data_IF_834319339972
#
_entry.id   IF_834319339972
#
_cell.length_a   1.000
_cell.length_b   1.000
_cell.length_c   1.000
_cell.angle_alpha   90.00
_cell.angle_beta   90.00
_cell.angle_gamma   90.00
#
_symmetry.space_group_name_H-M   'P 1'
#
loop_
_entity.id
_entity.type
_entity.pdbx_description
1 polymer ?
#
# COMPACT_ATOMS: atom_id res chain seq x y z
N UNK A 1 -28.47 18.24 -27.78
CA UNK A 1 -28.58 18.34 -26.58
C UNK A 1 -28.60 17.12 -25.63
N UNK A 2 -28.19 16.41 -24.29
CA UNK A 2 -28.68 15.49 -24.19
C UNK A 2 -29.86 15.64 -23.58
N UNK A 3 -31.16 14.59 -23.88
CA UNK A 3 -32.39 14.71 -23.43
C UNK A 3 -32.53 14.33 -21.87
N UNK A 4 -33.65 14.48 -21.07
CA UNK A 4 -34.04 14.50 -19.93
C UNK A 4 -33.08 13.13 -18.90
N UNK A 5 -32.58 13.04 -18.03
CA UNK A 5 -31.42 11.43 -17.57
C UNK A 5 -32.59 12.08 -16.24
N UNK A 6 -33.15 10.19 -15.95
CA UNK A 6 -33.16 9.87 -14.95
C UNK A 6 -32.39 9.40 -13.75
N UNK A 7 -32.27 9.56 -12.66
CA UNK A 7 -30.86 9.08 -11.75
C UNK A 7 -32.01 8.46 -10.85
N UNK A 8 -31.68 6.92 -10.54
CA UNK A 8 -32.40 6.44 -9.60
C UNK A 8 -31.63 6.51 -8.10
N UNK A 9 -32.01 6.87 -7.22
CA UNK A 9 -31.66 7.38 -5.82
C UNK A 9 -30.23 6.00 -5.24
N UNK A 10 -29.67 6.74 -5.20
CA UNK A 10 -28.14 6.18 -4.79
C UNK A 10 -26.94 6.10 -5.68
N UNK A 11 -27.82 6.05 -6.68
CA UNK A 11 -26.70 6.03 -8.37
C UNK A 11 -26.36 7.71 -8.47
N UNK A 12 -25.14 6.88 -9.34
CA UNK A 12 -24.31 8.46 -9.76
C UNK A 12 -24.73 8.13 -11.55
N UNK A 13 -24.52 9.69 -12.14
CA UNK A 13 -24.27 9.49 -13.15
C UNK A 13 -23.54 10.75 -13.94
N UNK A 14 -22.45 10.23 -15.24
CA UNK A 14 -21.40 11.58 -16.01
C UNK A 14 -22.08 11.53 -17.09
N UNK A 15 -21.97 12.82 -17.20
CA UNK A 15 -22.69 13.45 -17.92
C UNK A 15 -21.37 14.25 -18.96
N UNK A 16 -21.24 14.48 -20.24
CA UNK A 16 -20.47 15.28 -21.01
C UNK A 16 -21.04 16.43 -21.66
N UNK A 17 -20.59 17.56 -21.29
CA UNK A 17 -20.90 18.71 -21.66
C UNK A 17 -20.25 19.56 -22.85
N UNK A 18 -20.54 19.75 -23.90
CA UNK A 18 -19.89 20.51 -24.78
C UNK A 18 -20.09 21.80 -24.61
N UNK A 19 -19.42 23.04 -24.53
CA UNK A 19 -19.02 24.47 -24.49
C UNK A 19 -19.17 24.67 -26.05
N UNK A 20 -19.63 25.50 -26.54
CA UNK A 20 -19.14 26.36 -27.78
C UNK A 20 -17.92 26.73 -27.75
N UNK A 21 -17.95 27.04 -29.36
CA UNK A 21 -16.55 26.35 -29.75
C UNK A 21 -15.48 28.17 -29.43
N UNK A 22 -15.65 29.06 -29.11
CA UNK A 22 -14.96 30.07 -28.40
C UNK A 22 -15.07 30.73 -27.14
N UNK A 23 -14.58 30.13 -26.42
CA UNK A 23 -14.65 31.08 -25.06
C UNK A 23 -13.52 32.55 -25.26
N UNK A 24 -13.79 33.65 -24.87
CA UNK A 24 -13.44 34.61 -25.46
C UNK A 24 -12.30 35.36 -24.71
N UNK A 25 -11.95 34.36 -23.43
CA UNK A 25 -11.54 34.80 -22.48
C UNK A 25 -10.46 33.71 -22.17
N UNK A 26 -9.22 34.06 -21.43
CA UNK A 26 -8.47 32.81 -21.27
C UNK A 26 -8.56 31.99 -20.17
N UNK A 27 -9.48 32.80 -18.94
CA UNK A 27 -10.14 32.54 -18.18
C UNK A 27 -11.62 32.50 -18.40
N UNK A 28 -12.48 31.29 -18.14
CA UNK A 28 -14.02 31.69 -17.96
C UNK A 28 -14.58 31.18 -16.36
N UNK A 29 -15.20 32.23 -16.15
CA UNK A 29 -16.14 31.66 -14.36
C UNK A 29 -17.84 30.94 -15.41
N UNK A 30 -18.19 29.80 -15.23
CA UNK A 30 -19.13 29.38 -15.62
C UNK A 30 -20.00 28.58 -14.48
N UNK A 31 -21.41 28.17 -14.59
CA UNK A 31 -22.02 27.99 -13.68
C UNK A 31 -22.64 26.26 -14.23
N UNK A 32 -22.69 25.42 -13.20
CA UNK A 32 -23.29 24.05 -13.98
C UNK A 32 -24.61 23.82 -12.99
N UNK A 33 -26.03 24.03 -13.86
CA UNK A 33 -26.52 23.85 -12.62
C UNK A 33 -27.83 22.56 -13.13
N UNK A 34 -27.74 21.38 -12.36
CA UNK A 34 -28.67 20.57 -12.20
C UNK A 34 -30.31 21.02 -11.85
N UNK A 35 -31.12 20.96 -12.88
CA UNK A 35 -32.41 21.32 -12.75
C UNK A 35 -33.53 19.98 -13.01
N UNK A 36 -34.67 20.29 -11.92
CA UNK A 36 -35.60 18.73 -12.35
C UNK A 36 -36.49 18.84 -13.51
N UNK A 37 -37.48 18.07 -13.27
CA UNK A 37 -38.23 18.04 -14.67
C UNK A 37 -39.27 19.27 -14.59
N UNK A 38 -39.37 20.00 -13.31
CA UNK A 38 -39.53 21.02 -13.00
C UNK A 38 -39.15 22.65 -13.75
N UNK A 39 -37.62 22.47 -14.27
CA UNK A 39 -36.51 23.14 -14.76
C UNK A 39 -36.41 24.32 -13.78
N UNK A 40 -36.86 23.44 -12.46
CA UNK A 40 -36.31 24.15 -11.04
C UNK A 40 -34.29 23.59 -10.96
N UNK A 41 -33.65 25.06 -10.46
CA UNK A 41 -32.30 24.28 -10.18
C UNK A 41 -32.27 23.63 -8.66
N UNK A 42 -32.12 22.57 -8.69
CA UNK A 42 -31.70 21.42 -7.63
C UNK A 42 -30.39 21.57 -7.13
N UNK A 43 -29.22 21.52 -8.00
CA UNK A 43 -27.96 22.10 -7.47
C UNK A 43 -27.45 22.84 -8.34
N UNK A 44 -26.91 23.94 -7.88
CA UNK A 44 -25.95 24.66 -8.83
C UNK A 44 -24.05 24.87 -8.26
N UNK A 45 -23.14 24.19 -9.17
CA UNK A 45 -22.00 24.81 -9.02
C UNK A 45 -21.01 25.67 -9.87
N UNK A 46 -19.92 26.56 -9.29
CA UNK A 46 -19.46 27.29 -9.53
C UNK A 46 -18.54 26.86 -10.35
N UNK A 47 -17.93 26.43 -11.75
CA UNK A 47 -16.83 26.29 -12.18
C UNK A 47 -15.66 27.15 -13.05
N UNK A 48 -14.38 26.94 -12.79
CA UNK A 48 -13.31 27.73 -13.68
C UNK A 48 -12.84 27.09 -14.83
N UNK A 49 -12.97 27.31 -15.82
CA UNK A 49 -12.75 27.09 -17.04
C UNK A 49 -11.69 27.82 -17.78
N UNK A 50 -10.51 27.61 -17.86
CA UNK A 50 -9.35 27.50 -18.24
C UNK A 50 -8.95 27.28 -19.61
N UNK A 51 -8.33 28.12 -20.60
CA UNK A 51 -8.24 27.74 -22.30
C UNK A 51 -7.06 27.02 -22.30
N UNK A 52 -6.74 25.69 -22.93
CA UNK A 52 -5.34 25.05 -22.75
C UNK A 52 -5.39 24.22 -21.62
N UNK A 53 -5.85 24.35 -20.75
CA UNK A 53 -5.78 23.69 -18.72
C UNK A 53 -6.83 22.58 -18.83
N UNK A 54 -6.84 21.97 -17.74
CA UNK A 54 -7.39 21.03 -17.06
C UNK A 54 -7.70 21.72 -15.73
N UNK A 55 -8.80 21.91 -15.56
CA UNK A 55 -9.75 21.98 -14.42
C UNK A 55 -10.30 21.17 -13.34
N UNK A 56 -10.64 21.07 -12.50
CA UNK A 56 -10.66 19.84 -11.46
C UNK A 56 -11.51 20.21 -10.61
N UNK A 57 -12.85 19.99 -10.35
CA UNK A 57 -13.77 20.20 -9.14
C UNK A 57 -14.01 18.83 -7.95
N UNK A 58 -13.85 19.01 -6.79
CA UNK A 58 -14.18 17.92 -6.05
C UNK A 58 -15.01 18.18 -5.27
N UNK A 59 -15.66 17.58 -4.71
CA UNK A 59 -16.60 17.72 -3.14
C UNK A 59 -16.45 18.39 -2.40
N UNK A 60 -17.30 19.23 -1.31
CA UNK A 60 -16.72 20.28 -0.94
C UNK A 60 -15.13 21.42 -1.09
N UNK A 61 -14.32 21.11 -2.36
CA UNK A 61 -13.70 21.88 -3.40
C UNK A 61 -13.87 22.64 -3.86
N UNK A 62 -13.24 24.30 -4.01
CA UNK A 62 -13.15 25.08 -5.06
C UNK A 62 -12.32 23.97 -6.25
N UNK A 63 -13.10 24.63 -7.00
CA UNK A 63 -12.25 23.92 -8.48
C UNK A 63 -11.45 24.60 -8.92
N UNK A 64 -10.03 24.17 -8.97
CA UNK A 64 -8.55 24.24 -9.31
C UNK A 64 -7.94 23.80 -10.66
N UNK A 65 -7.20 24.43 -11.55
CA UNK A 65 -6.87 24.38 -12.78
C UNK A 65 -5.16 24.27 -12.32
N UNK A 66 -4.71 22.99 -13.31
CA UNK A 66 -3.18 22.46 -13.17
C UNK A 66 -2.40 23.55 -13.17
N UNK A 67 -2.39 24.37 -14.31
CA UNK A 67 -1.70 25.62 -14.36
C UNK A 67 -1.90 26.30 -13.61
N UNK A 68 -2.57 26.63 -12.50
CA UNK A 68 -2.62 27.70 -10.83
C UNK A 68 -2.26 26.81 -9.90
N UNK A 69 -2.34 25.73 -9.71
CA UNK A 69 -1.72 24.88 -8.86
C UNK A 69 -1.42 23.28 -9.08
N UNK A 70 -0.03 23.17 -9.51
CA UNK A 70 0.21 22.02 -10.02
C UNK A 70 -0.17 20.61 -8.50
N UNK A 71 -0.32 21.30 -7.70
CA UNK A 71 -0.77 20.17 -6.67
C UNK A 71 -2.08 19.70 -6.19
N UNK A 72 -3.13 20.52 -6.84
CA UNK A 72 -4.13 20.40 -7.06
C UNK A 72 -4.85 20.60 -5.53
N UNK A 73 -4.15 21.43 -4.80
CA UNK A 73 -4.63 21.07 -3.10
C UNK A 73 -6.03 22.07 -3.53
N UNK A 74 -6.63 21.14 -2.24
CA UNK A 74 -8.35 20.97 -2.22
C UNK A 74 -8.28 22.51 -0.82
N UNK A 75 -8.76 23.49 -1.54
CA UNK A 75 -9.85 24.67 -0.81
C UNK A 75 -11.13 24.45 -0.48
N UNK A 76 -10.97 24.45 0.77
CA UNK A 76 -12.70 24.11 1.24
C UNK A 76 -13.72 25.13 0.81
N UNK A 77 -14.83 24.53 -0.19
CA UNK A 77 -15.40 25.79 -0.49
C UNK A 77 -16.33 26.82 0.64
N UNK A 78 -16.59 28.20 0.56
CA UNK A 78 -17.79 28.28 1.46
C UNK A 78 -19.04 27.29 1.56
N UNK A 79 -19.47 27.90 2.79
CA UNK A 79 -20.84 26.85 3.22
C UNK A 79 -22.33 27.24 2.33
N UNK A 80 -22.34 28.42 1.98
CA UNK A 80 -22.67 28.83 1.32
C UNK A 80 -23.26 28.04 -0.67
N UNK A 81 -22.01 27.74 -1.09
CA UNK A 81 -21.58 27.13 -2.28
C UNK A 81 -21.81 25.66 -1.73
N UNK A 82 -21.53 25.07 -0.63
CA UNK A 82 -21.36 23.58 -0.57
C UNK A 82 -23.30 23.29 -0.89
N UNK A 83 -24.19 24.18 0.40
CA UNK A 83 -25.59 23.85 0.29
C UNK A 83 -26.04 24.12 -1.14
N UNK A 84 -25.35 25.17 -1.96
CA UNK A 84 -26.14 25.55 -3.05
C UNK A 84 -25.42 24.46 -4.34
N UNK A 85 -24.09 23.39 -3.91
CA UNK A 85 -24.14 22.45 -4.70
C UNK A 85 -24.45 21.29 -4.75
N UNK A 86 -25.71 21.20 -3.38
CA UNK A 86 -26.31 20.03 -2.81
C UNK A 86 -25.78 19.62 -1.65
N UNK A 87 -24.63 19.99 -1.64
CA UNK A 87 -24.18 19.19 -0.09
C UNK A 87 -24.78 19.39 1.55
N UNK A 88 -24.61 18.47 1.92
CA UNK A 88 -25.09 18.64 3.20
C UNK A 88 -24.13 18.98 4.49
N UNK A 89 -23.97 20.17 5.12
CA UNK A 89 -23.41 20.11 6.37
C UNK A 89 -23.18 19.35 7.03
N UNK A 90 -24.54 18.40 7.31
CA UNK A 90 -24.81 17.33 8.00
C UNK A 90 -23.60 16.27 7.83
N UNK A 91 -23.04 15.89 7.17
CA UNK A 91 -22.13 14.90 6.50
C UNK A 91 -20.72 15.29 6.86
N UNK A 92 -20.39 16.48 7.83
CA UNK A 92 -18.94 16.94 8.54
C UNK A 92 -18.32 15.95 9.10
N UNK A 93 -18.85 15.03 9.38
CA UNK A 93 -17.98 13.83 10.23
C UNK A 93 -17.89 12.47 9.19
N UNK A 94 -17.45 12.89 7.43
CA UNK A 94 -16.88 12.05 6.90
C UNK A 94 -15.08 11.91 7.93
N UNK A 95 -14.81 10.96 8.45
CA UNK A 95 -13.88 10.86 8.71
C UNK A 95 -12.84 10.59 7.76
N UNK A 96 -12.12 11.26 7.04
CA UNK A 96 -10.89 11.02 6.09
C UNK A 96 -10.21 9.61 6.38
N UNK A 97 -10.70 8.69 5.35
CA UNK A 97 -10.07 7.32 5.07
C UNK A 97 -9.25 7.50 4.96
N UNK A 98 -8.00 7.68 6.07
CA UNK A 98 -7.00 6.94 6.45
C UNK A 98 -6.65 5.53 5.66
N UNK A 99 -6.36 6.01 4.16
CA UNK A 99 -5.98 4.87 3.17
C UNK A 99 -6.27 3.79 3.78
N UNK A 100 -7.13 3.41 2.82
CA UNK A 100 -8.17 1.76 3.10
C UNK A 100 -7.66 1.29 2.15
N UNK A 101 -6.31 0.95 2.46
CA UNK A 101 -6.14 -0.35 1.43
C UNK A 101 -6.75 -1.33 1.36
N UNK A 102 -7.29 -1.88 0.42
CA UNK A 102 -8.49 -2.75 0.13
C UNK A 102 -8.21 -3.90 1.56
N UNK A 103 -9.27 -4.08 2.28
CA UNK A 103 -9.17 -4.89 3.51
C UNK A 103 -9.06 -6.53 2.99
N UNK A 104 -9.23 -6.95 1.63
CA UNK A 104 -8.92 -8.02 0.94
C UNK A 104 -7.94 -8.41 0.90
N UNK A 105 -6.91 -7.47 0.91
CA UNK A 105 -5.23 -7.27 0.20
C UNK A 105 -4.79 -8.07 1.99
N UNK A 106 -5.04 -6.88 3.05
CA UNK A 106 -4.36 -7.21 4.36
C UNK A 106 -5.21 -9.02 5.29
N UNK A 107 -6.22 -8.83 4.77
CA UNK A 107 -6.89 -9.85 4.86
C UNK A 107 -6.22 -11.36 4.71
N UNK A 108 -5.97 -11.55 2.99
CA UNK A 108 -5.37 -12.46 2.17
C UNK A 108 -3.84 -12.74 2.88
N UNK A 109 -3.22 -11.38 3.56
CA UNK A 109 -1.88 -11.25 3.81
C UNK A 109 -2.57 -12.52 5.48
N UNK A 110 -3.31 -12.03 6.22
CA UNK A 110 -3.06 -12.29 6.99
C UNK A 110 -3.73 -14.23 7.64
N UNK A 111 -4.43 -14.39 6.24
CA UNK A 111 -4.80 -15.62 6.25
C UNK A 111 -3.63 -16.48 5.73
N UNK A 112 -2.67 -16.53 4.51
CA UNK A 112 -1.76 -16.68 4.29
C UNK A 112 -0.96 -16.66 5.31
N UNK A 113 -0.24 -15.92 6.42
CA UNK A 113 0.53 -15.58 7.26
C UNK A 113 -0.28 -16.77 8.36
N UNK A 114 -1.36 -16.91 8.91
CA UNK A 114 -1.90 -17.74 9.70
C UNK A 114 -2.28 -19.30 9.03
N UNK A 115 -2.28 -19.55 8.05
CA UNK A 115 -1.71 -20.82 7.20
C UNK A 115 -1.10 -20.98 7.22
N UNK A 116 0.38 -20.83 6.73
CA UNK A 116 1.94 -20.69 7.50
C UNK A 116 1.97 -21.50 8.91
N UNK A 117 2.15 -20.34 9.73
CA UNK A 117 1.66 -20.73 11.09
C UNK A 117 1.65 -22.16 11.01
N UNK A 118 0.41 -22.19 11.11
CA UNK A 118 -0.62 -23.61 11.55
C UNK A 118 0.31 -24.66 10.57
N UNK A 119 0.87 -24.52 9.07
CA UNK A 119 1.18 -25.79 8.81
C UNK A 119 2.44 -25.84 9.58
N UNK A 120 3.77 -24.94 9.40
CA UNK A 120 4.34 -25.60 10.75
C UNK A 120 4.44 -25.93 11.81
N UNK A 121 3.19 -25.62 12.70
CA UNK A 121 2.94 -26.02 13.67
C UNK A 121 2.25 -27.20 13.26
N UNK A 122 1.80 -27.93 12.59
CA UNK A 122 1.64 -29.82 12.25
C UNK A 122 2.50 -30.16 11.84
N UNK A 123 3.75 -29.67 11.10
CA UNK A 123 5.00 -30.03 11.09
C UNK A 123 5.91 -30.66 12.13
N UNK A 124 5.46 -29.21 12.88
CA UNK A 124 6.16 -29.46 14.66
C UNK A 124 6.15 -30.76 15.20
N UNK A 125 4.55 -30.94 15.16
CA UNK A 125 3.88 -31.82 15.88
C UNK A 125 3.97 -33.15 15.36
N UNK A 126 4.19 -33.23 13.98
CA UNK A 126 4.63 -34.92 13.35
C UNK A 126 5.70 -34.86 13.48
N UNK A 127 7.12 -34.03 13.99
CA UNK A 127 8.43 -34.34 14.52
C UNK A 127 8.35 -34.71 15.84
N UNK A 128 7.57 -34.42 16.82
CA UNK A 128 7.09 -34.21 18.29
C UNK A 128 7.04 -35.66 18.13
N UNK A 129 5.50 -35.84 17.30
CA UNK A 129 5.26 -37.24 17.77
C UNK A 129 6.23 -38.63 17.34
N UNK A 130 7.10 -38.26 16.07
CA UNK A 130 8.15 -39.25 15.60
C UNK A 130 8.85 -38.86 16.84
N UNK A 131 9.56 -38.21 17.47
CA UNK A 131 10.46 -38.37 18.41
C UNK A 131 9.90 -39.06 19.51
N UNK A 132 8.61 -38.97 19.63
CA UNK A 132 8.40 -39.58 20.86
C UNK A 132 8.81 -41.14 20.97
N UNK A 133 8.84 -41.59 19.76
CA UNK A 133 9.41 -43.38 18.93
C UNK A 133 10.78 -43.27 18.91
N UNK A 134 10.86 -42.45 18.14
CA UNK A 134 12.57 -42.18 18.02
C UNK A 134 13.23 -41.02 18.78
N UNK A 135 13.69 -41.69 19.60
CA UNK A 135 15.04 -40.25 20.70
C UNK A 135 15.74 -40.03 19.48
N UNK A 136 16.54 -40.54 18.20
CA UNK A 136 17.02 -39.75 17.57
C UNK A 136 16.47 -38.97 16.40
N UNK A 137 15.42 -38.83 16.28
CA UNK A 137 14.36 -37.51 15.31
C UNK A 137 14.25 -36.63 16.76
N UNK A 138 13.97 -37.27 17.76
CA UNK A 138 13.36 -36.19 18.72
C UNK A 138 14.68 -34.91 19.22
N UNK A 139 15.77 -35.42 19.00
CA UNK A 139 16.90 -34.91 19.61
C UNK A 139 17.82 -33.81 18.14
N UNK A 140 16.87 -34.56 17.27
CA UNK A 140 17.88 -34.31 15.89
C UNK A 140 17.40 -32.32 15.56
N UNK A 141 18.23 -31.60 15.59
CA UNK A 141 18.14 -30.06 15.21
C UNK A 141 17.79 -29.44 16.37
N UNK A 142 17.90 -29.96 17.69
CA UNK A 142 17.41 -29.17 18.80
C UNK A 142 18.71 -28.76 19.50
N UNK A 143 20.10 -28.88 18.67
CA UNK A 143 21.34 -28.12 19.24
C UNK A 143 21.33 -26.54 19.08
N UNK A 144 19.98 -26.42 17.96
CA UNK A 144 20.62 -25.05 17.42
C UNK A 144 19.21 -24.00 18.04
N UNK A 145 18.62 -24.47 18.35
CA UNK A 145 17.38 -23.69 19.37
C UNK A 145 18.09 -23.85 21.01
N UNK A 146 18.31 -24.84 21.54
CA UNK A 146 19.10 -24.90 22.82
C UNK A 146 20.68 -24.82 23.23
N UNK A 147 21.48 -23.78 23.89
CA UNK A 147 22.67 -24.67 24.24
C UNK A 147 23.12 -25.14 24.66
N UNK A 148 23.71 -26.44 24.34
CA UNK A 148 24.23 -27.51 25.04
C UNK A 148 26.05 -27.01 24.88
N UNK A 149 26.39 -27.60 26.85
CA UNK A 149 25.86 -28.29 27.32
C UNK A 149 25.26 -27.36 28.77
N UNK A 150 23.90 -27.73 28.94
CA UNK A 150 23.53 -27.23 29.89
C UNK A 150 22.87 -27.86 31.26
N UNK A 151 23.27 -27.13 32.55
CA UNK A 151 23.28 -27.71 33.57
C UNK A 151 21.12 -28.11 34.16
N UNK A 152 21.11 -29.45 34.83
CA UNK A 152 20.09 -30.09 34.92
C UNK A 152 19.96 -30.20 35.87
N UNK A 153 19.05 -30.23 37.21
CA UNK A 153 18.93 -29.82 38.44
C UNK A 153 18.73 -31.47 38.97
N UNK A 154 18.12 -32.86 38.10
CA UNK A 154 17.82 -33.86 37.92
C UNK A 154 17.98 -34.48 36.96
N UNK A 155 18.35 -36.00 37.29
CA UNK A 155 18.35 -37.01 36.06
C UNK A 155 16.71 -36.96 35.99
N UNK A 156 16.41 -37.01 34.84
CA UNK A 156 15.13 -37.36 34.05
C UNK A 156 14.47 -39.15 34.08
N UNK A 157 15.01 -39.93 33.96
CA UNK A 157 15.67 -41.14 34.18
C UNK A 157 14.68 -41.21 35.20
N UNK A 158 13.86 -42.48 35.28
CA UNK A 158 13.05 -42.88 37.16
C UNK A 158 14.28 -43.32 37.70
N UNK A 159 15.24 -44.59 36.88
CA UNK A 159 16.12 -44.95 37.90
C UNK A 159 17.23 -44.48 38.70
N UNK A 160 17.41 -43.29 38.39
CA UNK A 160 18.45 -42.45 38.66
C UNK A 160 18.08 -40.99 39.69
N UNK A 161 16.65 -40.34 39.45
CA UNK A 161 15.99 -39.28 39.58
C UNK A 161 16.68 -38.83 40.96
N UNK A 162 16.68 -39.72 41.91
CA UNK A 162 16.62 -38.99 43.04
C UNK A 162 18.53 -39.10 43.36
N UNK A 163 19.39 -38.90 42.48
CA UNK A 163 20.94 -39.30 42.50
C UNK A 163 21.22 -38.03 42.51
N UNK A 164 22.31 -37.45 43.22
CA UNK A 164 23.06 -36.40 42.30
C UNK A 164 23.08 -36.29 40.80
N UNK A 165 22.99 -35.40 40.08
CA UNK A 165 23.54 -35.07 38.68
C UNK A 165 25.29 -34.75 38.82
N UNK A 166 25.80 -35.19 37.77
CA UNK A 166 27.61 -35.68 38.15
C UNK A 166 27.47 -35.11 36.81
N UNK A 167 28.49 -34.31 36.14
CA UNK A 167 29.19 -33.82 35.54
C UNK A 167 30.45 -34.16 34.68
N UNK A 168 30.63 -34.30 33.42
CA UNK A 168 31.96 -34.59 32.94
C UNK A 168 32.57 -33.45 32.69
N UNK A 169 33.88 -33.43 32.34
CA UNK A 169 34.94 -32.69 32.64
C UNK A 169 34.41 -31.19 31.51
N UNK A 170 33.84 -31.63 30.77
CA UNK A 170 32.67 -30.63 29.36
C UNK A 170 31.94 -29.81 30.16
N UNK A 171 31.15 -30.66 31.08
CA UNK A 171 29.78 -30.00 31.49
C UNK A 171 28.79 -30.73 31.42
N UNK A 172 28.57 -31.79 30.41
CA UNK A 172 27.63 -32.45 30.46
C UNK A 172 27.26 -33.95 31.35
N UNK A 173 26.00 -33.97 31.64
CA UNK A 173 25.41 -35.07 32.90
C UNK A 173 25.76 -36.39 32.41
N UNK A 174 26.59 -37.30 33.07
CA UNK A 174 27.00 -38.32 33.30
C UNK A 174 26.39 -39.41 34.11
N UNK A 175 25.88 -41.09 33.24
CA UNK A 175 25.51 -41.85 34.12
C UNK A 175 26.12 -41.42 35.94
N UNK A 176 25.74 -41.93 36.97
CA UNK A 176 26.91 -42.01 38.11
C UNK A 176 27.57 -43.24 38.04
N UNK A 177 26.61 -44.49 38.27
CA UNK A 177 27.25 -45.49 37.44
C UNK A 177 28.21 -46.26 36.95
N UNK A 178 28.18 -46.27 35.58
CA UNK A 178 28.67 -46.01 34.10
C UNK A 178 29.55 -44.85 33.68
N UNK A 179 29.37 -43.83 34.08
CA UNK A 179 30.40 -42.32 33.75
C UNK A 179 30.12 -42.47 32.61
N UNK A 180 29.10 -42.89 31.99
CA UNK A 180 28.63 -42.51 30.35
C UNK A 180 27.53 -41.40 29.87
N UNK A 181 27.75 -40.45 28.51
CA UNK A 181 26.92 -39.87 28.06
C UNK A 181 25.63 -40.47 27.40
N UNK A 182 25.02 -41.29 28.81
CA UNK A 182 23.65 -42.13 28.11
C UNK A 182 22.57 -41.33 28.58
N UNK A 183 22.74 -40.48 29.56
CA UNK A 183 21.49 -39.19 30.14
C UNK A 183 20.70 -38.46 29.19
N UNK A 184 19.91 -38.68 29.54
CA UNK A 184 19.03 -37.62 28.92
C UNK A 184 19.02 -36.01 29.40
N UNK A 185 19.10 -34.65 28.22
CA UNK A 185 19.29 -33.69 28.62
C UNK A 185 18.32 -32.87 28.63
N UNK A 186 17.33 -33.38 28.16
CA UNK A 186 15.86 -32.57 28.64
C UNK A 186 14.52 -33.37 28.31
N UNK A 187 14.04 -33.12 29.90
CA UNK A 187 12.44 -34.00 29.71
C UNK A 187 11.64 -34.12 28.50
N UNK A 188 10.99 -35.04 28.48
CA UNK A 188 10.05 -35.84 27.48
C UNK A 188 9.34 -34.29 27.06
N UNK A 189 8.43 -33.86 28.04
CA UNK A 189 7.35 -32.83 27.69
C UNK A 189 8.32 -31.61 26.99
N UNK A 190 9.69 -31.08 27.44
CA UNK A 190 10.38 -30.50 27.02
C UNK A 190 10.45 -30.34 25.82
N UNK A 191 11.26 -31.53 25.32
CA UNK A 191 11.38 -32.57 24.03
C UNK A 191 10.33 -32.28 22.56
N UNK A 192 9.04 -32.74 23.70
CA UNK A 192 8.07 -32.86 22.95
C UNK A 192 7.38 -31.24 22.28
N UNK A 193 8.03 -30.22 23.30
CA UNK A 193 7.15 -29.04 23.38
C UNK A 193 8.58 -28.39 21.86
N UNK A 194 9.51 -28.48 22.61
CA UNK A 194 10.59 -27.33 21.87
C UNK A 194 10.50 -28.34 19.89
N UNK A 195 10.15 -29.43 19.47
CA UNK A 195 9.58 -30.18 18.59
C UNK A 195 8.62 -29.55 17.76
N UNK A 196 7.62 -29.33 18.59
CA UNK A 196 6.15 -28.90 17.72
C UNK A 196 6.39 -27.04 17.66
N UNK A 197 7.66 -26.78 18.01
CA UNK A 197 7.93 -25.34 17.90
C UNK A 197 8.87 -25.23 17.16
N UNK A 198 9.62 -26.01 16.61
CA UNK A 198 10.71 -26.13 16.11
C UNK A 198 10.78 -25.69 14.37
N UNK A 199 9.76 -26.06 13.90
CA UNK A 199 9.66 -25.31 12.33
C UNK A 199 9.84 -23.67 12.57
N UNK A 200 8.43 -23.17 13.53
CA UNK A 200 8.85 -21.74 13.28
C UNK A 200 9.46 -20.99 14.04
N UNK A 201 10.68 -21.61 15.43
CA UNK A 201 11.69 -21.17 16.09
C UNK A 201 12.96 -20.99 15.22
N UNK A 202 13.49 -22.10 14.26
CA UNK A 202 14.76 -22.49 13.80
C UNK A 202 14.67 -21.31 12.39
N UNK A 203 13.72 -21.35 11.71
CA UNK A 203 13.76 -19.80 10.66
C UNK A 203 13.80 -18.28 11.66
N UNK A 204 12.92 -18.46 12.82
CA UNK A 204 12.79 -17.13 13.33
C UNK A 204 14.75 -16.39 13.72
N UNK A 205 15.38 -17.71 14.40
CA UNK A 205 16.48 -18.16 14.98
C UNK A 205 17.46 -17.38 13.88
N UNK A 206 17.49 -17.85 12.67
CA UNK A 206 18.15 -17.67 11.51
C UNK A 206 18.31 -16.08 11.19
N UNK A 207 16.83 -15.84 10.92
CA UNK A 207 16.01 -14.30 10.35
C UNK A 207 17.20 -13.63 10.99
N UNK A 208 17.22 -13.66 12.76
CA UNK A 208 16.93 -12.86 13.85
C UNK A 208 18.67 -12.58 13.34
N UNK A 209 19.75 -13.62 13.87
CA UNK A 209 20.97 -13.55 13.49
C UNK A 209 21.72 -13.26 12.11
N UNK A 210 20.56 -13.54 10.70
CA UNK A 210 21.26 -12.28 9.59
C UNK A 210 21.62 -11.09 9.47
N UNK A 211 19.92 -10.94 10.55
CA UNK A 211 19.64 -9.14 10.71
C UNK A 211 21.05 -8.59 11.71
N UNK A 212 21.03 -9.16 12.82
CA UNK A 212 22.35 -8.90 13.80
C UNK A 212 23.61 -8.70 13.47
N UNK A 213 24.12 -9.57 11.83
CA UNK A 213 25.18 -10.01 11.15
C UNK A 213 25.34 -8.44 10.28
N UNK A 214 24.12 -8.34 9.57
CA UNK A 214 23.96 -6.86 9.09
C UNK A 214 24.12 -5.84 9.48
N UNK A 215 23.29 -5.68 10.84
CA UNK A 215 23.87 -4.74 11.24
C UNK A 215 25.39 -4.10 11.69
N UNK A 216 25.99 -5.39 12.64
CA UNK A 216 26.78 -5.25 12.83
C UNK A 216 27.94 -4.72 11.80
N UNK A 217 27.87 -5.30 10.54
CA UNK A 217 28.83 -5.30 9.19
C UNK A 217 28.52 -3.59 9.12
N UNK A 218 26.92 -2.99 9.15
CA UNK A 218 26.56 -1.58 8.80
C UNK A 218 27.80 -0.53 9.88
N UNK A 219 27.64 -1.23 11.09
CA UNK A 219 28.16 0.13 12.41
C UNK A 219 29.67 -0.40 12.04
N UNK A 220 30.50 -1.40 11.93
CA UNK A 220 31.74 -1.48 11.65
C UNK A 220 31.90 -0.82 10.67
N UNK A 221 31.52 -0.10 9.13
CA UNK A 221 31.41 0.62 8.33
C UNK A 221 31.30 2.02 8.93
N UNK A 222 31.00 2.13 9.80
CA UNK A 222 30.63 3.58 10.06
C UNK A 222 31.82 4.07 11.02
N UNK A 223 32.27 3.45 11.93
CA UNK A 223 33.64 3.52 12.80
C UNK A 223 35.09 3.52 11.92
N UNK A 224 35.40 3.46 10.53
CA UNK A 224 36.62 3.63 9.74
C UNK A 224 36.44 4.75 9.04
N UNK A 225 36.96 6.15 10.25
CA UNK A 225 37.20 6.95 9.43
C UNK A 225 38.41 7.28 8.67
N UNK A 226 39.28 6.43 7.80
CA UNK A 226 40.48 6.56 7.53
C UNK A 226 40.20 7.81 6.22
N UNK A 227 40.94 8.99 6.48
CA UNK A 227 41.41 9.84 5.09
C UNK A 227 41.85 8.89 3.74
N UNK A 228 41.39 9.58 2.65
CA UNK A 228 42.02 9.87 1.39
C UNK A 228 41.18 10.74 0.49
N UNK A 229 41.49 11.84 0.40
CA UNK A 229 40.89 13.19 -0.29
C UNK A 229 41.09 12.97 -1.50
N UNK A 230 39.86 12.10 -2.54
CA UNK A 230 40.19 12.84 -3.95
C UNK A 230 38.66 13.09 -4.40
N UNK A 231 38.60 14.02 -5.22
CA UNK A 231 37.83 14.95 -6.01
C UNK A 231 37.47 13.34 -6.83
N UNK A 232 35.57 13.44 -7.23
CA UNK A 232 35.25 13.13 -8.43
C UNK A 232 33.45 13.24 -7.88
N UNK A 233 33.02 14.16 -9.01
CA UNK A 233 31.36 14.08 -8.77
C UNK A 233 31.19 12.98 -9.38
N UNK A 234 30.18 12.09 -8.79
CA UNK A 234 29.21 11.52 -9.47
C UNK A 234 27.96 11.71 -8.33
N UNK A 235 26.61 12.17 -8.85
CA UNK A 235 25.24 12.41 -8.85
C UNK A 235 24.28 10.76 -8.63
N UNK A 236 24.56 9.77 -7.61
CA UNK A 236 23.46 9.11 -7.08
C UNK A 236 24.12 8.49 -5.97
N UNK A 237 23.14 8.97 -4.82
CA UNK A 237 22.99 8.57 -3.02
C UNK A 237 22.39 9.59 -2.56
N UNK A 238 21.08 9.51 -2.26
CA UNK A 238 20.10 10.60 -1.41
C UNK A 238 18.91 9.61 -0.81
N UNK A 239 19.67 8.47 -0.02
CA UNK A 239 18.24 7.71 0.75
C UNK A 239 19.47 7.97 1.98
N UNK A 240 19.47 8.94 3.09
CA UNK A 240 20.07 8.71 4.42
C UNK A 240 18.83 8.62 4.93
N UNK A 241 18.75 7.42 6.05
CA UNK A 241 17.74 7.17 6.95
C UNK A 241 17.56 8.14 8.18
N UNK A 242 18.31 9.41 8.34
CA UNK A 242 17.91 10.58 9.30
C UNK A 242 17.05 11.21 9.00
N UNK A 243 16.10 11.35 7.98
CA UNK A 243 15.09 12.26 7.86
C UNK A 243 13.40 11.57 8.46
N UNK A 244 13.80 10.52 8.88
CA UNK A 244 12.72 9.74 9.92
C UNK A 244 11.94 10.29 11.33
N UNK A 245 13.08 11.39 12.12
CA UNK A 245 12.80 11.91 13.25
C UNK A 245 12.16 13.39 13.11
N UNK A 246 12.08 14.05 11.89
CA UNK A 246 11.68 15.20 11.44
C UNK A 246 10.23 15.20 11.75
N UNK A 247 9.64 14.23 11.46
CA UNK A 247 7.67 13.99 11.31
C UNK A 247 7.11 14.32 12.49
N UNK A 248 8.35 14.08 13.54
CA UNK A 248 7.64 13.87 14.66
C UNK A 248 7.60 15.71 15.06
N UNK A 249 7.89 16.35 15.13
CA UNK A 249 7.67 18.13 15.25
C UNK A 249 6.59 18.68 14.36
N UNK A 250 6.55 17.99 13.25
CA UNK A 250 5.18 18.45 12.80
C UNK A 250 3.76 18.26 13.20
N UNK A 251 3.86 17.59 14.03
CA UNK A 251 2.34 17.03 14.68
C UNK A 251 1.69 18.30 15.36
N UNK A 252 2.97 19.69 15.94
CA UNK A 252 2.40 20.87 17.00
C UNK A 252 2.03 21.60 16.14
N UNK A 253 1.99 21.79 14.53
CA UNK A 253 1.25 22.34 13.77
C UNK A 253 0.34 22.29 13.29
N UNK A 254 -0.51 21.85 13.98
CA UNK A 254 -2.35 21.75 13.35
C UNK A 254 -3.29 22.32 13.97
N UNK A 255 -3.06 23.76 14.16
CA UNK A 255 -3.77 24.56 14.46
C UNK A 255 -3.56 25.90 13.63
N UNK A 256 -3.83 25.83 12.42
CA UNK A 256 -4.58 26.78 11.78
C UNK A 256 -4.68 26.67 10.05
N UNK A 257 -5.62 26.92 9.72
CA UNK A 257 -5.19 26.76 7.84
C UNK A 257 -5.25 25.36 7.46
N UNK A 258 -6.15 24.43 7.33
CA UNK A 258 -6.18 23.01 6.80
C UNK A 258 -5.99 22.94 5.21
N UNK A 259 -4.84 23.33 4.65
CA UNK A 259 -4.45 22.59 3.22
C UNK A 259 -4.13 20.84 3.27
N UNK A 260 -4.88 20.41 2.94
CA UNK A 260 -4.66 18.86 2.87
C UNK A 260 -4.20 18.48 1.76
N UNK A 261 -2.89 17.30 1.59
CA UNK A 261 -2.30 17.24 0.05
C UNK A 261 -3.20 15.95 -0.15
N UNK A 262 -4.08 16.14 -1.54
CA UNK A 262 -4.66 15.06 -2.11
C UNK A 262 -4.20 14.24 -3.21
N UNK A 263 -3.13 14.01 -3.57
CA UNK A 263 -2.32 13.12 -4.19
C UNK A 263 -1.08 12.47 -3.52
N UNK A 264 -0.88 10.77 -3.48
CA UNK A 264 0.16 10.49 -2.74
C UNK A 264 1.39 11.10 -3.21
N UNK A 265 2.73 10.63 -3.01
CA UNK A 265 3.96 11.04 -3.46
C UNK A 265 3.90 10.11 -4.75
N UNK A 266 3.20 8.96 -5.24
CA UNK A 266 3.61 8.53 -6.08
C UNK A 266 2.73 8.68 -7.52
N UNK A 267 1.46 9.14 -7.17
CA UNK A 267 0.67 9.50 -8.11
C UNK A 267 1.20 11.80 -8.49
N UNK A 268 1.85 12.12 -7.48
CA UNK A 268 2.52 13.03 -7.65
C UNK A 268 3.59 13.34 -8.91
N UNK A 269 4.27 11.69 -8.78
CA UNK A 269 5.75 11.43 -9.51
C UNK A 269 5.25 11.09 -10.55
N UNK A 270 3.95 10.34 -10.92
CA UNK A 270 3.51 10.00 -12.09
C UNK A 270 3.29 11.12 -13.03
N UNK A 271 2.25 11.84 -12.27
CA UNK A 271 1.44 13.42 -13.02
C UNK A 271 2.57 14.03 -13.45
N UNK A 272 4.40 13.89 -12.81
CA UNK A 272 5.05 14.70 -13.04
C UNK A 272 5.63 14.22 -14.30
N UNK A 273 5.63 13.15 -14.79
CA UNK A 273 6.33 12.38 -15.86
C UNK A 273 5.60 12.71 -16.77
N UNK A 274 4.26 12.72 -16.94
CA UNK A 274 3.22 13.01 -17.60
C UNK A 274 3.16 14.34 -18.21
N UNK A 275 3.74 15.17 -17.39
CA UNK A 275 3.72 16.84 -17.49
C UNK A 275 4.58 17.11 -18.07
N UNK A 276 5.87 16.45 -17.80
CA UNK A 276 7.46 16.66 -18.67
C UNK A 276 7.06 16.69 -20.04
N UNK A 277 6.65 15.76 -20.56
CA UNK A 277 6.15 15.14 -22.27
C UNK A 277 5.19 15.91 -22.42
N UNK A 278 4.38 16.09 -21.93
CA UNK A 278 2.90 16.55 -22.48
C UNK A 278 3.24 18.41 -22.69
N UNK A 279 3.95 19.27 -22.01
CA UNK A 279 4.37 20.41 -21.71
C UNK A 279 5.06 20.52 -22.94
N UNK A 280 5.93 19.93 -24.11
CA UNK A 280 6.48 20.09 -24.71
C UNK A 280 5.40 20.38 -26.10
N UNK A 281 5.23 22.07 -26.54
CA UNK A 281 5.14 22.49 -28.04
C UNK A 281 5.15 21.65 -29.06
N UNK A 282 3.94 20.74 -28.94
CA UNK A 282 3.78 20.18 -30.42
C UNK A 282 3.01 21.54 -31.07
N UNK A 283 3.27 21.99 -32.03
CA UNK A 283 3.16 22.83 -33.17
C UNK A 283 2.03 22.08 -33.73
N UNK A 284 0.56 21.86 -33.07
CA UNK A 284 -0.26 21.79 -33.94
C UNK A 284 -1.37 22.89 -33.81
N UNK A 285 -2.25 23.07 -34.69
CA UNK A 285 -3.26 24.19 -34.86
C UNK A 285 -4.57 23.74 -34.38
N UNK A 286 -4.85 22.40 -33.93
CA UNK A 286 -6.33 21.94 -33.63
C UNK A 286 -5.94 20.78 -32.73
N UNK A 287 -6.02 20.85 -31.62
CA UNK A 287 -6.01 20.03 -30.30
C UNK A 287 -7.01 19.18 -31.00
N UNK A 288 -6.95 18.24 -31.40
CA UNK A 288 -8.12 17.38 -31.29
C UNK A 288 -7.89 16.50 -29.79
N UNK A 289 -9.51 15.87 -30.10
CA UNK A 289 -9.82 15.51 -28.51
C UNK A 289 -9.46 13.93 -28.68
N UNK A 290 -8.28 13.28 -27.74
CA UNK A 290 -7.58 12.46 -27.69
C UNK A 290 -9.08 11.24 -27.35
N UNK A 291 -10.13 11.17 -27.52
CA UNK A 291 -11.09 10.31 -27.07
C UNK A 291 -11.82 10.02 -28.82
N UNK A 292 -11.65 8.66 -28.78
CA UNK A 292 -11.76 8.40 -29.91
C UNK A 292 -13.14 8.58 -30.63
N UNK A 293 -12.64 8.72 -32.34
CA UNK A 293 -13.85 8.58 -33.08
C UNK A 293 -14.47 6.98 -32.84
N UNK A 294 -15.95 7.23 -32.59
CA UNK A 294 -16.95 5.94 -32.95
C UNK A 294 -17.16 5.68 -34.21
N UNK A 295 -16.80 5.23 -34.65
CA UNK A 295 -17.38 4.98 -36.61
C UNK A 295 -18.55 4.02 -36.23
N UNK A 296 -19.68 4.90 -36.19
CA UNK A 296 -20.70 3.70 -37.16
C UNK A 296 -20.16 3.05 -38.34
N UNK A 297 -20.35 1.32 -38.10
CA UNK A 297 -20.28 0.60 -39.13
C UNK A 297 -21.83 -0.26 -38.47
N UNK A 298 -22.87 -0.45 -39.39
CA UNK A 298 -24.25 -1.04 -39.06
C UNK A 298 -23.71 -2.31 -39.17
N UNK A 299 -24.04 -3.75 -38.26
CA UNK A 299 -24.06 -4.62 -38.33
C UNK A 299 -25.13 -5.05 -37.07
N UNK A 300 -26.57 -5.07 -37.42
CA UNK A 300 -27.57 -5.87 -36.32
C UNK A 300 -27.29 -7.17 -35.94
N UNK A 301 -27.07 -7.56 -34.65
CA UNK A 301 -27.24 -8.63 -34.14
C UNK A 301 -27.58 -8.35 -32.24
N UNK A 302 -28.68 -8.43 -32.13
CA UNK A 302 -28.88 -8.45 -30.76
C UNK A 302 -28.15 -9.59 -29.73
N UNK A 303 -27.24 -9.13 -28.82
CA UNK A 303 -27.17 -9.93 -27.39
C UNK A 303 -27.28 -8.92 -26.46
N UNK A 304 -27.92 -9.31 -25.44
CA UNK A 304 -28.47 -8.76 -24.29
C UNK A 304 -26.96 -8.52 -23.66
N UNK A 305 -26.52 -6.95 -23.23
CA UNK A 305 -25.90 -6.53 -22.44
C UNK A 305 -26.19 -7.07 -20.86
N UNK A 306 -25.68 -6.81 -19.71
CA UNK A 306 -26.36 -6.72 -18.28
C UNK A 306 -26.04 -5.80 -17.88
N UNK A 307 -27.33 -5.08 -17.09
CA UNK A 307 -27.34 -3.79 -16.33
C UNK A 307 -26.33 -3.50 -15.46
N UNK A 308 -25.35 -3.52 -15.44
CA UNK A 308 -24.38 -3.38 -14.15
C UNK A 308 -24.68 -2.20 -13.45
N UNK A 309 -25.84 -2.49 -12.89
CA UNK A 309 -25.50 -1.39 -11.35
C UNK A 309 -24.89 -1.53 -10.65
N UNK A 310 -23.63 -0.67 -10.78
CA UNK A 310 -22.62 -0.69 -10.23
C UNK A 310 -22.88 -0.12 -8.27
N UNK A 311 -23.01 -0.84 -6.93
CA UNK A 311 -23.42 -0.06 -5.88
C UNK A 311 -22.05 0.76 -5.65
N UNK A 312 -22.80 1.61 -4.72
CA UNK A 312 -21.83 2.93 -4.32
C UNK A 312 -20.57 2.63 -3.64
N UNK A 313 -19.54 2.48 -4.23
CA UNK A 313 -18.18 2.33 -3.45
C UNK A 313 -17.01 3.66 -4.14
N UNK A 314 -17.18 4.75 -2.98
CA UNK A 314 -15.89 5.82 -3.62
C UNK A 314 -14.68 5.72 -3.58
N UNK A 315 -14.77 4.03 -3.94
CA UNK A 315 -13.33 3.79 -3.91
C UNK A 315 -12.83 3.74 -5.34
N UNK A 316 -14.10 3.49 -6.30
CA UNK A 316 -14.19 3.83 -7.71
C UNK A 316 -13.60 5.05 -8.63
N UNK A 317 -13.51 6.28 -7.79
CA UNK A 317 -13.30 7.30 -7.90
C UNK A 317 -11.60 7.20 -8.69
N UNK A 318 -11.21 6.72 -7.33
CA UNK A 318 -9.26 6.89 -7.39
C UNK A 318 -9.09 5.92 -8.51
N UNK A 319 -9.63 4.58 -8.05
CA UNK A 319 -9.58 3.43 -9.17
C UNK A 319 -9.59 3.96 -10.74
N UNK A 320 -10.70 4.78 -10.74
CA UNK A 320 -11.23 5.11 -12.23
C UNK A 320 -10.27 6.36 -12.94
N UNK A 321 -9.83 7.01 -11.82
CA UNK A 321 -8.81 8.14 -12.02
C UNK A 321 -7.58 7.60 -12.53
N UNK A 322 -7.32 6.88 -11.67
CA UNK A 322 -5.75 6.31 -12.14
C UNK A 322 -5.73 5.17 -13.26
N UNK A 323 -6.98 4.40 -13.82
CA UNK A 323 -7.06 3.73 -14.74
C UNK A 323 -6.82 4.23 -15.99
N UNK A 324 -7.82 6.34 -15.85
CA UNK A 324 -7.88 6.86 -17.21
C UNK A 324 -6.72 7.56 -17.02
N UNK A 325 -5.86 7.59 -16.29
CA UNK A 325 -4.14 8.48 -16.56
C UNK A 325 -3.77 7.13 -16.83
N UNK A 326 -3.80 5.95 -16.86
CA UNK A 326 -3.00 4.67 -17.33
C UNK A 326 -3.20 4.63 -18.86
N UNK A 327 -4.84 4.30 -18.94
CA UNK A 327 -4.94 4.52 -20.54
C UNK A 327 -4.75 5.69 -21.69
N UNK A 328 -5.01 6.89 -21.10
CA UNK A 328 -4.20 8.10 -21.44
C UNK A 328 -2.57 8.67 -21.72
N UNK A 329 -1.76 7.13 -20.96
CA UNK A 329 -0.53 6.96 -21.62
C UNK A 329 0.21 5.99 -22.40
N UNK A 330 -1.11 5.34 -22.72
CA UNK A 330 -0.68 4.01 -23.54
C UNK A 330 -1.53 4.09 -24.79
N UNK A 331 -2.77 5.32 -24.98
CA UNK A 331 -3.18 6.37 -26.47
C UNK A 331 -1.91 7.44 -26.84
N UNK A 332 -0.99 7.86 -25.60
CA UNK A 332 0.00 8.43 -26.00
C UNK A 332 1.49 8.16 -26.48
N UNK A 333 1.65 6.93 -26.25
CA UNK A 333 2.26 6.31 -26.73
C UNK A 333 2.30 5.46 -28.15
N UNK A 334 0.83 5.20 -28.71
CA UNK A 334 0.69 4.75 -30.23
C UNK A 334 0.55 6.00 -30.67
N UNK A 335 0.51 7.07 -30.45
CA UNK A 335 0.29 7.97 -31.54
C UNK A 335 2.03 8.76 -31.40
N UNK A 336 2.87 8.35 -30.68
CA UNK A 336 3.84 8.83 -30.51
C UNK A 336 4.84 7.60 -31.84
N UNK A 337 4.25 6.16 -32.14
CA UNK A 337 4.70 5.45 -32.62
C UNK A 337 3.95 5.96 -34.17
N UNK A 338 3.04 6.37 -34.13
CA UNK A 338 2.35 6.59 -35.65
C UNK A 338 3.20 8.20 -36.47
N UNK A 339 3.72 8.85 -35.39
CA UNK A 339 4.36 10.31 -35.85
C UNK A 339 5.70 9.81 -36.45
N UNK A 340 6.32 8.46 -35.99
CA UNK A 340 7.83 8.37 -36.54
C UNK A 340 8.12 7.81 -37.50
N UNK A 341 6.47 7.18 -38.13
CA UNK A 341 6.67 6.58 -39.84
C UNK A 341 6.15 7.45 -40.55
#
# INVERSE_FOLDING_TARGET
>A
MAGPVLIPPRHTRTLRLELPMEIPVDVAQCSVSLVNDEEKSVAVREVSVKKGDRCFCVWHCDCVCLTDDPRLLCREMPEARQSAAGLSNRDRTRHARSACYKDVVTLNIFIIFTGVIVALLLLGCIKAILGLVFSCIGMWGLDQMVQFPRKIDHYYEESIRCRQVEYDCQGYPVHPDTKMKTVRMLSRSMEFILNVIFFVSVPCIIICDAIKEMISRCRNQSQNPCCTSTSKNDTKKCFSSQDMQGMAALRWRRRRGGLRRWMTPEAQELSKELWKEGLTPIKCEFMRPLLRDGRHIDSATQREQPDDSCVDSEQDDTDYVLTQMQKSRESLSILKQKSKQ
#
